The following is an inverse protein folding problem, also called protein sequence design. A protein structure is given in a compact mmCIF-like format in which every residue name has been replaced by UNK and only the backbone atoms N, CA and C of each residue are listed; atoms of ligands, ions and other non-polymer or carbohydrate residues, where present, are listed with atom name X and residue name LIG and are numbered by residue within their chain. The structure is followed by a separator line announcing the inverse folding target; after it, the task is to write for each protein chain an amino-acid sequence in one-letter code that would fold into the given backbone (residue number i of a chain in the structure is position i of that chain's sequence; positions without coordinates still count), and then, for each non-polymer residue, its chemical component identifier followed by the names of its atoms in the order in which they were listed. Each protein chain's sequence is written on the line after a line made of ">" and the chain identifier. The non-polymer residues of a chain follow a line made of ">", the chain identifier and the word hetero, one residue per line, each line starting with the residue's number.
data_IF_624670836464
#
_entry.id   IF_624670836464
#
_cell.length_a   1.000
_cell.length_b   1.000
_cell.length_c   1.000
_cell.angle_alpha   90.00
_cell.angle_beta   90.00
_cell.angle_gamma   90.00
#
_symmetry.space_group_name_H-M   'P 1'
#
loop_
_entity.id
_entity.type
_entity.pdbx_description
1 polymer ?
2 non-polymer ?
#
# COMPACT_ATOMS: atom_id res chain seq x y z
N UNK A 5 -19.48 24.24 3.32
CA UNK A 5 -18.55 25.34 3.03
C UNK A 5 -17.07 24.88 3.09
N UNK A 6 -16.40 25.04 1.96
CA UNK A 6 -15.05 24.53 1.73
C UNK A 6 -13.99 25.44 2.34
N UNK A 7 -12.72 25.01 2.27
CA UNK A 7 -11.59 25.72 2.83
C UNK A 7 -10.54 26.00 1.76
N UNK A 8 -9.82 27.10 1.93
CA UNK A 8 -8.66 27.42 1.12
C UNK A 8 -7.45 27.48 2.05
N UNK A 9 -6.49 26.62 1.80
CA UNK A 9 -5.25 26.62 2.57
C UNK A 9 -4.02 26.56 1.70
N UNK A 10 -4.14 26.21 0.42
CA UNK A 10 -3.00 26.04 -0.46
C UNK A 10 -2.65 27.36 -1.13
N UNK A 11 -1.40 27.45 -1.56
CA UNK A 11 -0.84 28.70 -2.02
C UNK A 11 -1.32 29.13 -3.40
N UNK A 12 -2.11 28.30 -4.08
CA UNK A 12 -2.63 28.67 -5.38
C UNK A 12 -3.99 29.35 -5.31
N UNK A 13 -4.41 29.81 -4.12
CA UNK A 13 -5.69 30.48 -3.92
C UNK A 13 -6.89 29.60 -4.28
N UNK A 14 -6.73 28.29 -4.35
CA UNK A 14 -7.87 27.46 -4.72
C UNK A 14 -8.23 26.49 -3.60
N UNK A 15 -9.51 26.12 -3.47
CA UNK A 15 -9.94 25.31 -2.33
C UNK A 15 -9.66 23.82 -2.53
N UNK A 16 -9.84 23.08 -1.44
CA UNK A 16 -9.79 21.62 -1.41
C UNK A 16 -10.52 21.00 -2.59
N UNK A 17 -11.85 21.09 -2.58
CA UNK A 17 -12.68 20.59 -3.69
C UNK A 17 -12.40 19.11 -3.99
N UNK A 18 -12.23 18.31 -2.94
CA UNK A 18 -11.99 16.89 -3.11
C UNK A 18 -10.62 16.51 -3.61
N UNK A 19 -9.75 17.46 -3.81
CA UNK A 19 -8.43 17.17 -4.35
C UNK A 19 -7.51 16.70 -3.23
N UNK A 20 -6.73 15.64 -3.45
CA UNK A 20 -5.84 15.16 -2.39
C UNK A 20 -4.85 16.24 -1.98
N UNK A 21 -4.60 16.32 -0.68
CA UNK A 21 -3.73 17.35 -0.12
C UNK A 21 -2.81 16.74 0.91
N UNK A 22 -1.61 17.32 1.02
CA UNK A 22 -0.59 16.87 1.96
C UNK A 22 -0.28 18.03 2.91
N UNK A 23 0.08 17.70 4.14
CA UNK A 23 0.32 18.68 5.20
C UNK A 23 1.77 19.15 5.15
N UNK A 24 2.01 20.44 5.44
CA UNK A 24 3.39 20.88 5.61
C UNK A 24 3.89 20.27 6.91
N UNK A 25 4.98 19.52 6.80
CA UNK A 25 5.49 18.77 7.94
C UNK A 25 5.97 19.73 9.04
N UNK A 26 6.11 21.02 8.72
CA UNK A 26 6.69 22.05 9.59
C UNK A 26 5.71 23.19 9.90
N UNK A 27 5.17 23.87 8.88
CA UNK A 27 4.22 24.95 9.09
C UNK A 27 2.78 24.46 9.23
N UNK A 28 2.47 23.24 8.80
CA UNK A 28 1.15 22.67 8.94
C UNK A 28 0.15 22.98 7.86
N UNK A 29 0.47 23.86 6.90
CA UNK A 29 -0.53 24.21 5.91
C UNK A 29 -0.73 23.05 4.95
N UNK A 30 -1.94 22.95 4.40
CA UNK A 30 -2.30 21.86 3.52
C UNK A 30 -2.14 22.32 2.07
N UNK A 31 -1.34 21.57 1.32
CA UNK A 31 -1.02 21.90 -0.07
C UNK A 31 -1.62 20.82 -0.95
N UNK A 32 -2.35 21.26 -1.99
CA UNK A 32 -2.77 20.36 -3.06
C UNK A 32 -1.59 19.54 -3.55
N UNK A 33 -1.79 18.21 -3.69
CA UNK A 33 -0.69 17.37 -4.16
C UNK A 33 -0.24 17.76 -5.55
N UNK A 34 -1.19 18.11 -6.42
CA UNK A 34 -0.82 18.58 -7.75
C UNK A 34 0.08 19.81 -7.67
N UNK A 35 -0.28 20.78 -6.84
CA UNK A 35 0.56 21.95 -6.64
C UNK A 35 1.91 21.60 -6.01
N UNK A 36 1.95 20.63 -5.12
CA UNK A 36 3.20 20.21 -4.51
C UNK A 36 4.04 19.34 -5.43
N UNK A 37 3.53 19.00 -6.64
CA UNK A 37 4.26 18.23 -7.66
C UNK A 37 4.64 16.84 -7.13
N UNK A 38 3.63 16.19 -6.53
CA UNK A 38 3.74 14.88 -5.89
C UNK A 38 2.81 13.91 -6.60
N UNK A 39 3.38 12.81 -7.11
CA UNK A 39 2.61 11.73 -7.71
C UNK A 39 2.05 10.77 -6.66
N UNK A 40 0.83 10.27 -6.89
CA UNK A 40 0.21 9.32 -5.97
C UNK A 40 1.06 8.08 -5.74
N UNK A 41 1.94 7.75 -6.70
CA UNK A 41 2.80 6.58 -6.60
C UNK A 41 4.00 6.78 -5.69
N UNK A 42 4.39 8.03 -5.44
CA UNK A 42 5.53 8.33 -4.55
C UNK A 42 5.15 9.51 -3.68
N UNK A 43 4.88 9.26 -2.40
CA UNK A 43 4.42 10.30 -1.49
C UNK A 43 5.42 10.40 -0.34
N UNK A 44 6.02 11.56 -0.10
CA UNK A 44 7.01 11.68 0.97
C UNK A 44 6.39 11.40 2.33
N UNK A 45 7.20 10.81 3.21
CA UNK A 45 6.73 10.67 4.59
C UNK A 45 6.70 12.03 5.26
N UNK A 46 7.66 12.89 4.94
CA UNK A 46 7.74 14.26 5.41
C UNK A 46 7.74 15.18 4.20
N UNK A 47 6.81 16.14 4.19
CA UNK A 47 6.68 17.09 3.10
C UNK A 47 6.88 18.51 3.61
N UNK A 48 7.51 19.35 2.80
CA UNK A 48 7.74 20.72 3.23
C UNK A 48 7.38 21.66 2.09
N UNK A 49 6.56 22.66 2.39
CA UNK A 49 6.09 23.52 1.33
C UNK A 49 7.15 24.56 0.97
N UNK A 50 6.89 25.30 -0.11
CA UNK A 50 7.85 26.29 -0.58
C UNK A 50 8.17 27.33 0.50
N UNK A 51 7.15 27.77 1.24
CA UNK A 51 7.42 28.76 2.27
C UNK A 51 8.36 28.22 3.33
N UNK A 52 8.19 26.96 3.73
CA UNK A 52 9.01 26.41 4.80
C UNK A 52 10.32 25.81 4.33
N UNK A 53 10.53 25.67 3.02
CA UNK A 53 11.88 25.40 2.50
C UNK A 53 12.18 26.30 1.31
N UNK B 3 5.53 10.58 14.26
CA UNK B 3 5.20 11.84 13.60
C UNK B 3 5.53 11.77 12.12
N UNK B 4 4.68 12.38 11.28
CA UNK B 4 4.89 12.41 9.86
C UNK B 4 3.93 13.38 9.20
N UNK B 5 3.96 13.43 7.88
CA UNK B 5 3.13 14.38 7.14
C UNK B 5 1.85 13.68 6.67
N UNK B 6 0.71 14.16 7.17
CA UNK B 6 -0.57 13.49 6.97
C UNK B 6 -1.16 13.82 5.61
N UNK B 7 -2.25 13.13 5.24
CA UNK B 7 -2.92 13.33 3.96
C UNK B 7 -4.41 13.57 4.18
N UNK B 8 -5.00 14.37 3.30
CA UNK B 8 -6.45 14.55 3.22
C UNK B 8 -6.89 14.13 1.82
N UNK B 9 -7.73 13.10 1.75
CA UNK B 9 -8.31 12.66 0.49
C UNK B 9 -9.80 12.44 0.58
N UNK B 10 -10.37 12.38 1.77
CA UNK B 10 -11.76 12.03 1.94
C UNK B 10 -12.65 13.27 1.85
N UNK B 11 -13.89 13.05 1.41
CA UNK B 11 -14.80 14.14 1.13
C UNK B 11 -15.20 14.90 2.38
N UNK B 12 -14.97 14.32 3.56
CA UNK B 12 -15.24 14.99 4.82
C UNK B 12 -14.18 16.03 5.17
N UNK B 13 -13.15 16.18 4.33
CA UNK B 13 -12.10 17.19 4.51
C UNK B 13 -11.35 16.98 5.83
N UNK B 14 -11.19 15.72 6.24
CA UNK B 14 -10.39 15.43 7.40
C UNK B 14 -9.32 14.42 7.06
N UNK B 15 -8.17 14.44 7.73
CA UNK B 15 -7.03 13.63 7.32
C UNK B 15 -7.18 12.17 7.74
N UNK B 16 -6.19 11.37 7.37
CA UNK B 16 -6.19 9.96 7.75
C UNK B 16 -6.12 9.81 9.26
N UNK B 17 -5.07 10.35 9.86
CA UNK B 17 -4.87 10.31 11.30
C UNK B 17 -5.00 8.89 11.84
N UNK B 18 -4.41 7.94 11.12
CA UNK B 18 -4.44 6.56 11.56
C UNK B 18 -5.76 5.84 11.40
N UNK B 19 -6.78 6.50 10.84
CA UNK B 19 -8.14 5.97 10.67
C UNK B 19 -8.24 5.09 9.43
N UNK B 20 -8.94 3.96 9.52
CA UNK B 20 -9.03 3.06 8.36
C UNK B 20 -9.59 3.75 7.13
N UNK B 21 -9.03 3.42 5.97
CA UNK B 21 -9.40 4.05 4.71
C UNK B 21 -9.65 2.96 3.67
N UNK B 22 -10.62 3.22 2.79
CA UNK B 22 -10.99 2.31 1.71
C UNK B 22 -10.81 3.04 0.38
N UNK B 23 -10.44 2.30 -0.66
CA UNK B 23 -10.24 2.91 -1.98
C UNK B 23 -11.51 2.84 -2.82
N UNK B 24 -11.82 3.92 -3.55
CA UNK B 24 -12.88 3.88 -4.55
C UNK B 24 -12.38 3.14 -5.78
N UNK B 25 -13.09 2.09 -6.17
CA UNK B 25 -12.67 1.33 -7.33
C UNK B 25 -12.72 2.18 -8.60
N UNK B 26 -13.65 3.13 -8.69
CA UNK B 26 -13.75 3.99 -9.86
C UNK B 26 -12.79 5.18 -9.80
N UNK B 27 -13.03 6.10 -8.84
CA UNK B 27 -12.34 7.38 -8.83
C UNK B 27 -10.94 7.30 -8.23
N UNK B 28 -10.62 6.25 -7.46
CA UNK B 28 -9.32 6.14 -6.83
C UNK B 28 -9.17 6.84 -5.50
N UNK B 29 -10.17 7.60 -5.08
CA UNK B 29 -10.08 8.39 -3.85
C UNK B 29 -10.14 7.49 -2.63
N UNK B 30 -9.47 7.92 -1.56
CA UNK B 30 -9.45 7.18 -0.31
C UNK B 30 -10.51 7.79 0.61
N UNK B 31 -11.44 6.95 1.08
CA UNK B 31 -12.55 7.40 1.90
C UNK B 31 -12.40 6.82 3.30
N UNK B 32 -12.59 7.67 4.30
CA UNK B 32 -12.75 7.20 5.68
C UNK B 32 -13.75 6.07 5.71
N UNK B 33 -13.37 4.95 6.35
CA UNK B 33 -14.26 3.80 6.38
C UNK B 33 -15.56 4.13 7.10
N UNK B 34 -15.46 4.86 8.22
CA UNK B 34 -16.67 5.34 8.90
C UNK B 34 -17.50 6.23 7.98
N UNK B 35 -16.84 7.11 7.23
CA UNK B 35 -17.55 7.98 6.29
C UNK B 35 -18.25 7.18 5.20
N UNK B 36 -17.63 6.09 4.76
CA UNK B 36 -18.19 5.23 3.74
C UNK B 36 -19.27 4.31 4.27
N UNK B 37 -19.47 4.30 5.58
CA UNK B 37 -20.51 3.48 6.21
C UNK B 37 -20.27 2.01 5.94
N UNK B 38 -19.06 1.57 6.23
CA UNK B 38 -18.66 0.18 6.09
C UNK B 38 -18.43 -0.37 7.48
N UNK B 39 -18.97 -1.56 7.73
CA UNK B 39 -18.73 -2.31 8.95
C UNK B 39 -17.53 -3.20 8.68
N UNK B 40 -16.58 -3.21 9.61
CA UNK B 40 -15.27 -3.82 9.35
C UNK B 40 -15.40 -5.33 9.25
N UNK B 41 -16.61 -5.85 9.46
CA UNK B 41 -16.81 -7.30 9.41
C UNK B 41 -17.06 -7.79 7.99
N UNK B 42 -17.56 -6.93 7.11
CA UNK B 42 -17.71 -7.25 5.70
C UNK B 42 -17.33 -6.01 4.90
N UNK B 43 -16.20 -6.06 4.21
CA UNK B 43 -15.72 -4.93 3.44
C UNK B 43 -15.84 -5.32 1.97
N UNK B 44 -16.52 -4.53 1.15
CA UNK B 44 -16.73 -4.94 -0.23
C UNK B 44 -15.40 -5.11 -0.95
N UNK B 45 -15.37 -6.07 -1.86
CA UNK B 45 -14.20 -6.21 -2.71
C UNK B 45 -14.11 -5.00 -3.64
N UNK B 46 -15.25 -4.48 -4.06
CA UNK B 46 -15.31 -3.28 -4.88
C UNK B 46 -16.14 -2.24 -4.14
N UNK B 47 -15.54 -1.07 -3.92
CA UNK B 47 -16.16 0.04 -3.23
C UNK B 47 -16.21 1.25 -4.14
N UNK B 48 -17.28 2.03 -4.00
CA UNK B 48 -17.52 3.20 -4.81
C UNK B 48 -17.95 4.35 -3.91
N UNK B 49 -17.32 5.50 -4.06
CA UNK B 49 -17.58 6.61 -3.17
C UNK B 49 -18.89 7.29 -3.53
N UNK B 50 -19.35 8.20 -2.67
CA UNK B 50 -20.61 8.86 -2.95
C UNK B 50 -20.54 9.68 -4.23
N UNK B 51 -19.39 10.25 -4.54
CA UNK B 51 -19.22 11.09 -5.71
C UNK B 51 -19.34 10.30 -7.04
N UNK B 52 -19.69 9.01 -6.97
CA UNK B 52 -19.84 8.18 -8.16
C UNK B 52 -20.50 6.84 -7.83
N UNK B 53 -21.67 6.60 -8.41
CA UNK B 53 -22.55 5.47 -8.08
C UNK B 53 -22.81 5.43 -6.57
N UNK C 3 -7.45 -8.19 -7.56
CA UNK C 3 -7.58 -6.75 -7.78
C UNK C 3 -8.96 -6.24 -7.37
N UNK C 4 -9.00 -5.06 -6.77
CA UNK C 4 -10.24 -4.47 -6.32
C UNK C 4 -10.00 -3.14 -5.64
N UNK C 5 -10.46 -3.01 -4.41
CA UNK C 5 -10.31 -1.78 -3.63
C UNK C 5 -9.38 -2.05 -2.46
N UNK C 6 -8.26 -1.33 -2.40
CA UNK C 6 -7.31 -1.63 -1.33
C UNK C 6 -7.81 -1.05 -0.02
N UNK C 7 -7.17 -1.48 1.05
CA UNK C 7 -7.56 -1.06 2.38
C UNK C 7 -6.32 -0.53 3.06
N UNK C 8 -6.47 0.50 3.90
CA UNK C 8 -5.40 0.97 4.76
C UNK C 8 -5.89 0.90 6.20
N UNK C 9 -5.25 0.04 7.00
CA UNK C 9 -5.61 -0.09 8.41
C UNK C 9 -4.42 -0.10 9.35
N UNK C 10 -3.20 -0.26 8.86
CA UNK C 10 -2.05 -0.43 9.73
C UNK C 10 -1.51 0.94 10.17
N UNK C 11 -0.63 0.90 11.18
CA UNK C 11 0.00 2.11 11.68
C UNK C 11 0.63 2.89 10.52
N UNK C 12 1.59 2.27 9.84
CA UNK C 12 2.02 2.76 8.54
C UNK C 12 0.81 2.92 7.64
N UNK C 13 0.80 3.95 6.82
CA UNK C 13 -0.35 4.12 5.94
C UNK C 13 -0.34 3.18 4.75
N UNK C 14 0.56 2.16 4.73
CA UNK C 14 0.62 1.35 3.52
C UNK C 14 -0.37 0.19 3.57
N UNK C 15 -0.83 -0.29 2.40
CA UNK C 15 -1.84 -1.36 2.37
C UNK C 15 -1.19 -2.71 2.66
N UNK C 16 -2.01 -3.76 2.59
CA UNK C 16 -1.56 -5.14 2.69
C UNK C 16 -0.36 -5.40 1.79
N UNK C 17 -0.58 -5.38 0.47
CA UNK C 17 0.50 -5.55 -0.50
C UNK C 17 1.25 -6.87 -0.30
N UNK C 18 0.50 -7.94 -0.05
CA UNK C 18 1.10 -9.25 0.14
C UNK C 18 1.86 -9.44 1.44
N UNK C 19 1.92 -8.44 2.28
CA UNK C 19 2.65 -8.50 3.53
C UNK C 19 1.80 -9.13 4.60
N UNK C 20 2.31 -10.11 5.36
CA UNK C 20 1.47 -10.78 6.35
C UNK C 20 0.94 -9.80 7.40
N UNK C 21 -0.33 -10.01 7.78
CA UNK C 21 -0.99 -9.11 8.72
C UNK C 21 -1.73 -9.91 9.77
N UNK C 22 -1.79 -9.36 10.97
CA UNK C 22 -2.47 -10.00 12.08
C UNK C 22 -3.62 -9.12 12.56
N UNK C 23 -4.66 -9.76 13.08
CA UNK C 23 -5.87 -9.08 13.53
C UNK C 23 -5.72 -8.66 14.98
N UNK C 24 -6.21 -7.46 15.31
CA UNK C 24 -6.35 -7.03 16.70
C UNK C 24 -7.54 -7.75 17.32
N UNK C 25 -7.31 -8.50 18.39
CA UNK C 25 -8.42 -9.23 19.00
C UNK C 25 -9.48 -8.33 19.61
N UNK C 26 -9.21 -7.03 19.76
CA UNK C 26 -10.15 -6.17 20.45
C UNK C 26 -10.89 -5.25 19.48
N UNK C 27 -10.16 -4.48 18.65
CA UNK C 27 -10.80 -3.55 17.74
C UNK C 27 -11.00 -4.11 16.34
N UNK C 28 -10.33 -5.21 15.98
CA UNK C 28 -10.48 -5.81 14.67
C UNK C 28 -9.55 -5.33 13.57
N UNK C 29 -8.71 -4.32 13.82
CA UNK C 29 -7.87 -3.77 12.77
C UNK C 29 -6.75 -4.74 12.40
N UNK C 30 -6.28 -4.66 11.16
CA UNK C 30 -5.22 -5.52 10.64
C UNK C 30 -3.91 -4.76 10.65
N UNK C 31 -2.89 -5.33 11.29
CA UNK C 31 -1.59 -4.69 11.43
C UNK C 31 -0.55 -5.54 10.69
N UNK C 32 0.28 -4.88 9.87
CA UNK C 32 1.48 -5.50 9.33
C UNK C 32 2.29 -6.17 10.45
N UNK C 33 2.67 -7.45 10.25
CA UNK C 33 3.44 -8.14 11.29
C UNK C 33 4.77 -7.46 11.56
N UNK C 34 5.45 -7.03 10.51
CA UNK C 34 6.68 -6.28 10.69
C UNK C 34 6.42 -5.03 11.52
N UNK C 35 5.32 -4.34 11.24
CA UNK C 35 4.95 -3.16 12.01
C UNK C 35 4.67 -3.50 13.46
N UNK C 36 4.07 -4.66 13.70
CA UNK C 36 3.77 -5.11 15.06
C UNK C 36 4.97 -5.70 15.78
N UNK C 37 6.12 -5.81 15.10
CA UNK C 37 7.32 -6.41 15.70
C UNK C 37 7.06 -7.87 16.06
N UNK C 38 6.47 -8.59 15.12
CA UNK C 38 6.15 -10.00 15.29
C UNK C 38 6.94 -10.79 14.26
N UNK C 39 7.64 -11.82 14.71
CA UNK C 39 8.38 -12.68 13.80
C UNK C 39 7.51 -13.84 13.35
N UNK C 40 7.72 -14.29 12.11
CA UNK C 40 6.92 -15.38 11.55
C UNK C 40 7.03 -16.65 12.38
N UNK C 41 8.19 -16.88 13.00
CA UNK C 41 8.41 -18.06 13.84
C UNK C 41 7.75 -17.95 15.20
N UNK C 42 7.38 -16.76 15.65
CA UNK C 42 6.71 -16.57 16.94
C UNK C 42 5.56 -15.58 16.75
N UNK C 43 4.33 -16.09 16.74
CA UNK C 43 3.14 -15.27 16.51
C UNK C 43 2.20 -15.45 17.68
N UNK C 44 1.78 -14.37 18.35
CA UNK C 44 0.87 -14.53 19.50
C UNK C 44 -0.47 -15.11 19.09
N UNK C 45 -1.06 -15.89 19.99
CA UNK C 45 -2.41 -16.36 19.74
C UNK C 45 -3.40 -15.21 19.78
N UNK C 46 -3.16 -14.25 20.68
CA UNK C 46 -3.98 -13.06 20.81
C UNK C 46 -3.09 -11.84 20.64
N UNK C 47 -3.47 -10.96 19.72
CA UNK C 47 -2.73 -9.75 19.44
C UNK C 47 -3.59 -8.53 19.68
N UNK C 48 -2.98 -7.46 20.19
CA UNK C 48 -3.68 -6.23 20.50
C UNK C 48 -2.87 -5.04 19.99
N UNK C 49 -3.52 -4.15 19.26
CA UNK C 49 -2.81 -3.05 18.65
C UNK C 49 -2.53 -1.96 19.69
N UNK C 50 -1.65 -1.03 19.31
CA UNK C 50 -1.29 0.07 20.21
C UNK C 50 -2.52 0.71 20.83
N UNK C 51 -3.53 1.00 20.00
CA UNK C 51 -4.70 1.72 20.45
C UNK C 51 -5.50 0.94 21.48
N UNK C 52 -5.43 -0.39 21.45
CA UNK C 52 -6.19 -1.21 22.39
C UNK C 52 -5.41 -1.58 23.64
N UNK C 53 -4.51 -0.72 24.10
CA UNK C 53 -3.79 -0.96 25.35
C UNK C 53 -3.75 0.27 26.26
N UNK D 1 -12.30 -21.64 12.41
CA UNK D 1 -11.24 -20.66 12.62
C UNK D 1 -10.52 -20.77 13.95
N UNK D 2 -9.52 -19.90 14.17
CA UNK D 2 -8.77 -19.93 15.42
C UNK D 2 -9.52 -19.22 16.53
N UNK D 3 -9.12 -19.53 17.77
CA UNK D 3 -9.67 -18.83 18.93
C UNK D 3 -9.26 -17.35 18.94
N UNK D 4 -7.97 -17.09 18.72
CA UNK D 4 -7.44 -15.76 18.93
C UNK D 4 -7.48 -14.82 17.75
N UNK D 5 -6.31 -14.29 17.38
CA UNK D 5 -6.16 -13.32 16.31
C UNK D 5 -5.87 -14.05 15.01
N UNK D 6 -6.70 -13.79 13.99
CA UNK D 6 -6.49 -14.50 12.74
C UNK D 6 -5.39 -13.81 11.95
N UNK D 7 -4.97 -14.44 10.84
CA UNK D 7 -3.88 -13.94 10.02
C UNK D 7 -4.31 -13.82 8.57
N UNK D 8 -3.73 -12.84 7.88
CA UNK D 8 -3.89 -12.68 6.45
C UNK D 8 -2.53 -12.83 5.79
N UNK D 9 -2.41 -13.85 4.94
CA UNK D 9 -1.19 -14.09 4.18
C UNK D 9 -1.46 -14.40 2.72
N UNK D 10 -2.68 -14.72 2.32
CA UNK D 10 -2.91 -15.07 0.92
C UNK D 10 -3.24 -13.82 0.12
N UNK D 11 -3.05 -13.94 -1.20
CA UNK D 11 -3.22 -12.81 -2.11
C UNK D 11 -4.68 -12.37 -2.20
N UNK D 12 -5.63 -13.19 -1.76
CA UNK D 12 -7.03 -12.81 -1.86
C UNK D 12 -7.46 -11.84 -0.77
N UNK D 13 -6.51 -11.27 -0.01
CA UNK D 13 -6.79 -10.31 1.06
C UNK D 13 -7.64 -10.91 2.18
N UNK D 14 -7.73 -12.24 2.26
CA UNK D 14 -8.65 -12.78 3.25
C UNK D 14 -7.94 -13.70 4.23
N UNK D 15 -8.43 -13.80 5.46
CA UNK D 15 -7.69 -14.47 6.52
C UNK D 15 -7.75 -15.99 6.44
N UNK D 16 -6.89 -16.61 7.25
CA UNK D 16 -6.89 -18.06 7.40
C UNK D 16 -8.29 -18.60 7.67
N UNK D 17 -8.89 -18.22 8.81
CA UNK D 17 -10.28 -18.54 9.12
C UNK D 17 -10.56 -20.04 9.01
N UNK D 18 -9.63 -20.85 9.52
CA UNK D 18 -9.77 -22.28 9.55
C UNK D 18 -9.65 -22.97 8.21
N UNK D 19 -9.39 -22.23 7.14
CA UNK D 19 -9.34 -22.72 5.77
C UNK D 19 -7.95 -23.28 5.47
N UNK D 20 -7.88 -24.46 4.84
CA UNK D 20 -6.57 -25.08 4.57
C UNK D 20 -5.69 -24.19 3.68
N UNK D 21 -4.41 -24.14 4.02
CA UNK D 21 -3.45 -23.32 3.30
C UNK D 21 -2.16 -24.09 3.07
N UNK D 22 -1.52 -23.80 1.95
CA UNK D 22 -0.27 -24.42 1.57
C UNK D 22 0.80 -23.34 1.44
N UNK D 23 2.04 -23.70 1.76
CA UNK D 23 3.12 -22.73 1.67
C UNK D 23 3.77 -22.78 0.29
N UNK D 24 4.18 -21.61 -0.18
CA UNK D 24 5.01 -21.50 -1.36
C UNK D 24 6.41 -22.01 -1.02
N UNK D 25 6.89 -23.00 -1.77
CA UNK D 25 8.20 -23.58 -1.44
C UNK D 25 9.32 -22.56 -1.60
N UNK D 26 9.12 -21.51 -2.40
CA UNK D 26 10.07 -20.43 -2.54
C UNK D 26 9.75 -19.23 -1.63
N UNK D 27 8.52 -18.71 -1.72
CA UNK D 27 8.18 -17.46 -1.05
C UNK D 27 8.04 -17.61 0.45
N UNK D 28 7.68 -18.80 0.92
CA UNK D 28 7.29 -18.98 2.30
C UNK D 28 5.85 -18.59 2.56
N UNK D 29 5.18 -17.98 1.56
CA UNK D 29 3.85 -17.43 1.72
C UNK D 29 2.80 -18.54 1.81
N UNK D 30 1.75 -18.28 2.58
CA UNK D 30 0.66 -19.23 2.77
C UNK D 30 -0.52 -18.83 1.90
N UNK D 31 -0.96 -19.75 1.04
CA UNK D 31 -2.04 -19.52 0.10
C UNK D 31 -3.19 -20.47 0.44
N UNK D 32 -4.41 -19.93 0.51
CA UNK D 32 -5.59 -20.78 0.59
C UNK D 32 -5.54 -21.85 -0.50
N UNK D 33 -5.81 -23.10 -0.12
CA UNK D 33 -5.82 -24.16 -1.12
C UNK D 33 -6.87 -23.87 -2.20
N UNK D 34 -8.04 -23.38 -1.78
CA UNK D 34 -9.06 -22.98 -2.75
C UNK D 34 -8.56 -21.86 -3.63
N UNK D 35 -7.89 -20.85 -3.04
CA UNK D 35 -7.36 -19.75 -3.84
C UNK D 35 -6.34 -20.27 -4.85
N UNK D 36 -5.58 -21.30 -4.50
CA UNK D 36 -4.63 -21.94 -5.40
C UNK D 36 -5.27 -22.97 -6.34
N UNK D 37 -6.56 -23.26 -6.17
CA UNK D 37 -7.27 -24.24 -6.99
C UNK D 37 -6.64 -25.64 -6.85
N UNK D 38 -6.45 -26.06 -5.60
CA UNK D 38 -5.95 -27.38 -5.23
C UNK D 38 -7.03 -28.12 -4.49
N UNK D 39 -7.25 -29.40 -4.83
CA UNK D 39 -8.20 -30.22 -4.12
C UNK D 39 -7.54 -30.81 -2.88
N UNK D 40 -8.24 -30.77 -1.74
CA UNK D 40 -7.66 -31.31 -0.51
C UNK D 40 -7.31 -32.79 -0.65
N UNK D 41 -7.92 -33.49 -1.61
CA UNK D 41 -7.65 -34.90 -1.88
C UNK D 41 -6.38 -35.11 -2.70
N UNK D 42 -5.91 -34.09 -3.41
CA UNK D 42 -4.68 -34.18 -4.20
C UNK D 42 -3.90 -32.90 -3.97
N UNK D 43 -2.83 -32.99 -3.18
CA UNK D 43 -2.06 -31.84 -2.72
C UNK D 43 -0.62 -32.01 -3.20
N UNK D 44 -0.07 -31.04 -3.94
CA UNK D 44 1.31 -31.16 -4.43
C UNK D 44 2.32 -31.21 -3.30
N UNK D 45 3.41 -31.92 -3.53
CA UNK D 45 4.53 -31.87 -2.59
C UNK D 45 5.21 -30.51 -2.63
N UNK D 46 5.29 -29.89 -3.82
CA UNK D 46 5.90 -28.58 -4.00
C UNK D 46 4.92 -27.62 -4.66
N UNK D 47 4.72 -26.46 -4.02
CA UNK D 47 3.81 -25.41 -4.46
C UNK D 47 4.56 -24.11 -4.68
N UNK D 48 4.08 -23.29 -5.65
CA UNK D 48 4.77 -22.04 -5.95
C UNK D 48 3.82 -20.86 -6.14
N UNK D 49 4.08 -19.79 -5.39
CA UNK D 49 3.29 -18.55 -5.39
C UNK D 49 3.81 -17.54 -6.42
N UNK D 50 3.52 -17.80 -7.69
CA UNK D 50 3.76 -16.82 -8.75
C UNK D 50 5.20 -16.37 -8.87
N UNK E 4 32.54 -1.20 -29.76
CA UNK E 4 33.78 -1.57 -29.12
C UNK E 4 33.87 -1.17 -27.65
N UNK E 5 33.73 0.12 -27.38
CA UNK E 5 33.80 0.65 -26.02
C UNK E 5 32.41 0.72 -25.40
N UNK E 6 32.23 0.00 -24.29
CA UNK E 6 30.95 -0.11 -23.60
C UNK E 6 30.78 1.11 -22.67
N UNK E 7 29.62 1.21 -22.02
CA UNK E 7 29.31 2.31 -21.11
C UNK E 7 28.88 1.80 -19.74
N UNK E 8 29.21 2.57 -18.72
CA UNK E 8 28.72 2.36 -17.35
C UNK E 8 27.94 3.60 -16.95
N UNK E 9 26.65 3.44 -16.71
CA UNK E 9 25.82 4.55 -16.23
C UNK E 9 24.90 4.15 -15.10
N UNK E 10 24.69 2.86 -14.87
CA UNK E 10 23.75 2.37 -13.88
C UNK E 10 24.43 2.29 -12.53
N UNK E 11 23.63 2.43 -11.47
CA UNK E 11 24.17 2.47 -10.12
C UNK E 11 24.75 1.12 -9.71
N UNK E 12 24.38 0.04 -10.39
CA UNK E 12 25.02 -1.24 -10.14
C UNK E 12 26.49 -1.23 -10.52
N UNK E 13 26.93 -0.21 -11.25
CA UNK E 13 28.32 0.01 -11.61
C UNK E 13 28.86 -1.10 -12.52
N UNK E 14 27.98 -1.93 -13.06
CA UNK E 14 28.30 -2.85 -14.12
C UNK E 14 27.88 -2.22 -15.44
N UNK E 15 28.54 -2.53 -16.56
CA UNK E 15 28.29 -1.82 -17.80
C UNK E 15 27.00 -2.27 -18.49
N UNK E 16 26.73 -1.62 -19.63
CA UNK E 16 25.58 -1.96 -20.48
C UNK E 16 25.58 -3.44 -20.85
N UNK E 17 26.53 -3.85 -21.69
CA UNK E 17 26.74 -5.27 -22.02
C UNK E 17 25.49 -5.90 -22.63
N UNK E 18 24.82 -5.15 -23.52
CA UNK E 18 23.66 -5.67 -24.20
C UNK E 18 22.43 -5.82 -23.33
N UNK E 19 22.49 -5.47 -22.06
CA UNK E 19 21.38 -5.65 -21.14
C UNK E 19 20.38 -4.52 -21.29
N UNK E 20 19.08 -4.82 -21.30
CA UNK E 20 18.08 -3.77 -21.49
C UNK E 20 18.17 -2.71 -20.39
N UNK E 21 18.00 -1.46 -20.80
CA UNK E 21 18.11 -0.33 -19.88
C UNK E 21 16.99 0.66 -20.13
N UNK E 22 16.54 1.29 -19.04
CA UNK E 22 15.52 2.31 -19.10
C UNK E 22 16.09 3.61 -18.52
N UNK E 23 15.67 4.75 -19.08
CA UNK E 23 16.16 6.03 -18.60
C UNK E 23 15.22 6.60 -17.55
N UNK E 24 15.80 7.33 -16.61
CA UNK E 24 15.01 8.15 -15.70
C UNK E 24 14.48 9.36 -16.45
N UNK E 25 13.16 9.56 -16.45
CA UNK E 25 12.55 10.68 -17.15
C UNK E 25 12.99 11.99 -16.51
N UNK E 26 13.70 11.89 -15.39
CA UNK E 26 14.23 13.03 -14.64
C UNK E 26 15.75 13.05 -14.64
N UNK E 27 16.41 12.00 -14.12
CA UNK E 27 17.86 12.02 -14.08
C UNK E 27 18.46 11.98 -15.46
N UNK E 28 17.76 11.39 -16.42
CA UNK E 28 18.27 11.16 -17.75
C UNK E 28 19.18 9.95 -17.82
N UNK E 29 19.62 9.43 -16.67
CA UNK E 29 20.58 8.36 -16.59
C UNK E 29 19.92 7.03 -16.92
N UNK E 30 20.71 6.10 -17.45
CA UNK E 30 20.22 4.80 -17.88
C UNK E 30 20.51 3.74 -16.81
N UNK E 31 19.47 3.05 -16.36
CA UNK E 31 19.55 2.02 -15.35
C UNK E 31 19.14 0.69 -15.98
N UNK E 32 19.93 -0.36 -15.76
CA UNK E 32 19.48 -1.70 -16.12
C UNK E 32 18.08 -1.91 -15.56
N UNK E 33 17.16 -2.37 -16.41
CA UNK E 33 15.82 -2.61 -15.92
C UNK E 33 15.80 -3.69 -14.84
N UNK E 34 16.67 -4.70 -14.95
CA UNK E 34 16.76 -5.68 -13.87
C UNK E 34 17.13 -4.99 -12.56
N UNK E 35 18.09 -4.07 -12.59
CA UNK E 35 18.45 -3.34 -11.38
C UNK E 35 17.28 -2.49 -10.90
N UNK E 36 16.48 -1.96 -11.82
CA UNK E 36 15.31 -1.18 -11.49
C UNK E 36 14.12 -2.03 -11.06
N UNK E 37 14.29 -3.36 -11.09
CA UNK E 37 13.26 -4.32 -10.71
C UNK E 37 12.03 -4.21 -11.63
N UNK E 38 12.30 -4.18 -12.93
CA UNK E 38 11.29 -4.11 -13.96
C UNK E 38 11.37 -5.38 -14.81
N UNK E 39 10.22 -5.89 -15.24
CA UNK E 39 10.16 -7.03 -16.13
C UNK E 39 9.96 -6.58 -17.57
N UNK E 40 10.51 -7.37 -18.51
CA UNK E 40 10.36 -7.04 -19.93
C UNK E 40 8.89 -6.94 -20.31
N UNK E 41 8.07 -7.82 -19.76
CA UNK E 41 6.66 -7.90 -20.12
C UNK E 41 5.85 -6.72 -19.59
N UNK E 42 6.31 -6.05 -18.54
CA UNK E 42 5.60 -4.90 -17.98
C UNK E 42 6.62 -3.83 -17.62
N UNK E 43 6.67 -2.77 -18.41
CA UNK E 43 7.65 -1.71 -18.26
C UNK E 43 6.89 -0.37 -18.08
N UNK E 44 7.17 0.38 -17.02
CA UNK E 44 6.47 1.66 -16.83
C UNK E 44 6.76 2.63 -17.95
N UNK E 45 5.77 3.47 -18.26
CA UNK E 45 5.97 4.54 -19.23
C UNK E 45 6.89 5.62 -18.69
N UNK E 46 6.81 5.90 -17.38
CA UNK E 46 7.69 6.87 -16.72
C UNK E 46 8.42 6.19 -15.58
N UNK E 47 9.75 6.31 -15.59
CA UNK E 47 10.63 5.70 -14.60
C UNK E 47 11.44 6.79 -13.88
N UNK E 48 11.77 6.53 -12.62
CA UNK E 48 12.46 7.50 -11.79
C UNK E 48 13.64 6.84 -11.07
N UNK E 49 14.81 7.50 -11.16
CA UNK E 49 16.12 7.01 -10.77
C UNK E 49 16.43 7.06 -9.28
N UNK E 50 15.51 7.56 -8.44
CA UNK E 50 15.74 7.81 -7.01
C UNK E 50 16.49 9.14 -6.84
#
# INVERSE_FOLDING_TARGET
>A
GPLGSDLITCYCRKPFAGRPMIECSLCGTWIHLSCAKIKKTNVPDFFYCQKCKELRPEARR
>B
GPLGSDLITCYCRKPFAGRPMIECSLCGTWIHLSCAKIKKTNVPDFFYCQKCKELRPEARR
>C
GPLGSDLITCYCRKPFAGRPMIECSLCGTWIHLSCAKIKKTNVPDFFYCQKCKELRPEARR
>D
GPLGSDLITCYCRKPFAGRPMIECSLCGTWIHLSCAKIKKTNVPDFFYCQKCKELRPEARR
>E
GPLGSDLITCYCRKPFAGRPMIECSLCGTWIHLSCAKIKKTNVPDFFYCQKCKELRPEARR
#
